data_IF_182777083857
#
_entry.id   IF_182777083857
#
_cell.length_a   1.000
_cell.length_b   1.000
_cell.length_c   1.000
_cell.angle_alpha   90.00
_cell.angle_beta   90.00
_cell.angle_gamma   90.00
#
_symmetry.space_group_name_H-M   'P 1'
#
loop_
_entity.id
_entity.type
_entity.pdbx_description
1 polymer ?
#
# COMPACT_ATOMS: atom_id res chain seq x y z
N UNK A 1 10.96 -14.52 10.03
CA UNK A 1 9.87 -13.89 10.53
C UNK A 1 9.09 -15.27 10.66
N UNK A 2 8.61 -14.88 12.21
CA UNK A 2 7.60 -16.06 12.62
C UNK A 2 5.79 -15.74 12.17
N UNK A 3 5.23 -16.56 11.77
CA UNK A 3 4.04 -16.37 11.66
C UNK A 3 3.15 -15.77 12.28
N UNK A 4 2.83 -15.74 13.55
CA UNK A 4 2.29 -15.36 14.39
C UNK A 4 2.86 -13.82 14.84
N UNK A 5 4.08 -13.46 14.67
CA UNK A 5 4.38 -12.12 14.78
C UNK A 5 3.89 -11.63 13.34
N UNK A 6 3.64 -11.91 12.21
CA UNK A 6 3.38 -11.51 11.21
C UNK A 6 2.35 -11.07 11.16
N UNK A 7 1.28 -12.25 11.13
CA UNK A 7 -0.10 -12.34 11.89
C UNK A 7 -0.53 -10.55 12.84
N UNK A 8 -0.39 -10.92 13.71
CA UNK A 8 -0.22 -9.56 15.08
C UNK A 8 0.24 -8.52 14.25
N UNK A 9 1.18 -7.93 13.65
CA UNK A 9 1.33 -7.06 12.53
C UNK A 9 0.49 -6.27 11.74
N UNK A 10 0.23 -7.87 10.88
CA UNK A 10 -1.00 -7.27 9.89
C UNK A 10 -2.17 -7.51 10.55
N UNK A 11 -2.74 -7.36 11.54
CA UNK A 11 -3.97 -7.18 12.60
C UNK A 11 -3.82 -5.58 13.35
N UNK A 12 -2.20 -5.16 13.15
CA UNK A 12 -1.95 -4.12 14.01
C UNK A 12 -2.28 -2.68 13.04
N UNK A 13 -1.81 -3.34 12.03
CA UNK A 13 -1.54 -2.03 10.89
C UNK A 13 -3.18 -2.08 10.38
N UNK A 14 -3.71 -3.09 10.23
CA UNK A 14 -5.46 -2.89 9.47
C UNK A 14 -5.82 -2.28 10.76
N UNK A 15 -5.95 -2.42 12.23
CA UNK A 15 -6.48 -1.27 13.15
C UNK A 15 -5.66 -0.44 12.80
N UNK A 16 -4.88 0.24 12.80
CA UNK A 16 -3.99 1.09 12.85
C UNK A 16 -4.94 2.51 11.82
N UNK A 17 -4.50 1.27 10.38
CA UNK A 17 -5.68 1.93 9.21
C UNK A 17 -6.94 2.22 9.03
N UNK A 18 -7.77 1.29 10.06
CA UNK A 18 -9.21 1.37 10.32
C UNK A 18 -9.63 2.48 11.01
N UNK A 19 -8.50 3.34 11.68
CA UNK A 19 -9.18 3.99 13.36
C UNK A 19 -8.41 5.67 12.26
N UNK A 20 -7.34 5.29 11.85
CA UNK A 20 -6.17 6.69 11.62
C UNK A 20 -7.17 7.12 9.97
N UNK A 21 -7.48 7.13 8.94
CA UNK A 21 -8.15 7.02 7.71
C UNK A 21 -9.64 8.09 8.68
N UNK A 22 -10.73 7.46 8.86
CA UNK A 22 -12.00 8.03 9.58
C UNK A 22 -11.45 9.55 10.06
N UNK A 23 -10.24 9.45 11.43
CA UNK A 23 -10.23 10.32 12.11
C UNK A 23 -9.66 11.28 11.26
N UNK A 24 -8.49 11.09 10.64
CA UNK A 24 -8.24 12.26 9.41
C UNK A 24 -9.18 13.17 8.76
N UNK A 25 -10.28 12.56 8.34
CA UNK A 25 -11.27 13.62 7.73
C UNK A 25 -11.77 14.75 8.52
N UNK A 26 -11.67 14.54 9.91
CA UNK A 26 -11.91 15.25 11.11
C UNK A 26 -10.96 16.68 11.23
N UNK A 27 -9.50 16.35 11.18
CA UNK A 27 -8.41 16.55 11.48
C UNK A 27 -7.78 18.01 10.82
N UNK A 28 -7.50 19.31 11.88
CA UNK A 28 -6.74 20.56 11.62
C UNK A 28 -5.41 19.85 10.97
N UNK A 29 -4.50 20.59 10.29
CA UNK A 29 -3.30 20.52 10.22
C UNK A 29 -2.14 20.11 10.92
N UNK A 30 -2.68 20.53 12.36
CA UNK A 30 -1.84 20.15 13.81
C UNK A 30 -2.02 18.45 13.99
N UNK A 31 -3.55 18.36 14.05
CA UNK A 31 -3.94 16.52 14.31
C UNK A 31 -3.50 16.03 13.69
N UNK A 32 -3.57 16.40 12.43
CA UNK A 32 -3.37 15.25 10.95
C UNK A 32 -1.87 15.58 11.21
N UNK A 33 -0.82 16.10 11.53
CA UNK A 33 0.17 16.10 12.09
C UNK A 33 1.35 15.15 12.64
N UNK A 34 0.10 15.39 14.22
CA UNK A 34 0.34 14.66 15.14
C UNK A 34 -0.12 12.50 14.77
N UNK A 35 -1.11 12.62 13.78
CA UNK A 35 -1.44 11.35 13.58
C UNK A 35 -0.27 11.08 12.27
N UNK A 36 0.38 11.84 11.68
CA UNK A 36 1.78 11.84 11.19
C UNK A 36 2.78 10.69 11.75
N UNK A 37 2.73 11.55 13.12
CA UNK A 37 3.40 11.41 14.27
C UNK A 37 3.83 9.93 14.74
N UNK A 38 2.07 9.32 14.76
CA UNK A 38 1.83 8.12 15.27
C UNK A 38 2.15 7.02 14.24
N UNK A 39 1.81 7.65 12.86
CA UNK A 39 2.09 6.25 11.93
C UNK A 39 3.85 6.18 12.03
N UNK A 40 4.74 7.45 12.14
CA UNK A 40 6.21 7.22 12.31
C UNK A 40 6.87 6.87 13.67
N UNK A 41 6.45 6.72 14.57
CA UNK A 41 6.75 5.68 15.75
C UNK A 41 6.12 4.40 15.69
N UNK A 42 4.86 4.10 15.01
CA UNK A 42 4.42 2.49 14.58
C UNK A 42 5.44 2.33 13.72
N UNK A 43 5.88 2.47 12.28
CA UNK A 43 6.97 1.89 11.32
C UNK A 43 8.51 2.26 12.24
N UNK A 44 8.77 2.98 13.22
CA UNK A 44 10.06 3.18 13.24
C UNK A 44 10.64 1.50 14.78
N UNK A 45 9.15 1.55 15.70
CA UNK A 45 9.15 0.32 16.64
C UNK A 45 9.07 -1.14 15.50
N UNK A 46 8.20 -1.20 14.46
CA UNK A 46 7.69 -2.39 13.61
C UNK A 46 9.36 -2.54 12.65
N UNK A 47 10.12 -1.61 12.80
CA UNK A 47 11.35 -2.13 11.81
C UNK A 47 12.87 -2.25 12.38
N UNK A 48 12.59 -1.38 14.12
CA UNK A 48 13.88 -1.85 15.38
C UNK A 48 13.59 -4.00 15.57
N UNK A 49 12.04 -4.55 14.84
CA UNK A 49 11.85 -5.85 15.30
C UNK A 49 12.54 -6.26 13.89
N UNK A 50 12.84 -5.72 12.61
CA UNK A 50 13.58 -6.46 11.37
C UNK A 50 14.55 -6.23 11.39
N UNK A 51 15.59 -7.13 10.30
CA UNK A 51 16.47 -7.47 10.03
C UNK A 51 17.16 -6.07 9.43
N UNK A 52 18.48 -5.87 9.42
CA UNK A 52 18.81 -4.73 8.67
C UNK A 52 18.51 -4.04 7.01
N UNK A 53 18.61 -5.96 6.44
CA UNK A 53 18.25 -5.73 4.89
C UNK A 53 16.92 -5.64 4.99
N UNK A 54 15.87 -6.01 5.77
CA UNK A 54 14.16 -5.59 5.78
C UNK A 54 14.48 -3.93 5.90
N UNK A 55 15.03 -3.47 6.94
CA UNK A 55 14.75 -2.08 7.32
C UNK A 55 15.46 -1.15 6.11
N UNK A 56 16.67 -1.60 5.39
CA UNK A 56 16.78 -0.97 4.14
C UNK A 56 15.75 -0.53 2.93
N UNK A 57 15.25 -1.95 2.93
CA UNK A 57 14.14 -2.22 1.83
C UNK A 57 12.96 -1.23 1.78
N UNK A 58 12.52 -1.13 3.29
CA UNK A 58 11.73 -0.46 3.69
C UNK A 58 11.58 0.83 3.43
N UNK A 59 12.88 1.93 4.15
CA UNK A 59 13.18 2.91 3.90
C UNK A 59 13.47 3.31 2.29
N UNK A 60 14.20 2.78 1.58
CA UNK A 60 14.18 3.05 0.00
C UNK A 60 12.97 2.73 -0.39
N UNK A 61 11.85 2.43 0.32
CA UNK A 61 10.69 2.74 -0.37
C UNK A 61 9.66 3.67 -0.16
N UNK A 62 10.24 3.54 1.22
CA UNK A 62 9.58 5.14 2.02
C UNK A 62 9.83 6.27 0.94
N UNK A 63 11.26 6.38 1.05
CA UNK A 63 12.03 7.24 -0.15
C UNK A 63 11.34 7.78 -1.59
N UNK A 64 11.13 6.11 -2.20
CA UNK A 64 10.76 6.38 -3.54
C UNK A 64 8.93 6.30 -3.94
N UNK A 65 8.27 6.24 -2.78
CA UNK A 65 6.85 5.87 -2.60
C UNK A 65 6.62 7.55 -2.26
N UNK A 66 7.35 8.42 -1.68
CA UNK A 66 7.49 9.57 -1.30
C UNK A 66 7.74 10.74 -2.21
N UNK A 67 8.59 10.40 -3.23
CA UNK A 67 9.04 11.08 -4.40
C UNK A 67 8.06 10.76 -5.16
N UNK A 68 7.26 9.41 -5.68
CA UNK A 68 6.20 9.71 -6.33
C UNK A 68 5.07 10.68 -6.04
N UNK A 69 4.51 10.30 -4.86
CA UNK A 69 3.52 10.60 -3.78
C UNK A 69 4.02 12.44 -4.00
N UNK A 70 4.86 12.96 -4.55
CA UNK A 70 5.10 14.26 -4.65
C UNK A 70 4.57 15.32 -5.62
N UNK A 71 5.58 14.09 -6.96
CA UNK A 71 5.35 14.06 -8.10
C UNK A 71 3.73 13.94 -8.64
N UNK A 72 2.91 13.13 -8.48
CA UNK A 72 1.34 12.88 -8.66
C UNK A 72 0.73 13.87 -7.65
N UNK A 73 0.47 14.13 -6.23
CA UNK A 73 -0.18 15.35 -5.69
C UNK A 73 0.04 16.58 -5.86
N UNK A 74 1.22 16.99 -5.91
CA UNK A 74 1.98 18.05 -5.91
C UNK A 74 2.36 18.70 -7.44
N UNK A 75 3.18 17.90 -8.00
CA UNK A 75 3.70 18.57 -9.42
C UNK A 75 2.67 18.21 -10.72
N UNK A 76 2.26 17.15 -10.47
CA UNK A 76 1.14 16.62 -11.96
C UNK A 76 -0.46 16.94 -11.17
N UNK A 77 -0.76 17.19 -9.97
CA UNK A 77 -1.96 17.84 -9.21
C UNK A 77 -3.09 16.34 -9.79
N UNK A 78 -2.53 14.96 -9.78
CA UNK A 78 -2.92 14.49 -10.22
C UNK A 78 -4.12 13.55 -9.43
N UNK A 79 -4.18 14.14 -7.84
CA UNK A 79 -5.15 14.15 -7.29
C UNK A 79 -4.64 15.21 -6.15
N UNK A 80 -5.59 15.36 -4.93
CA UNK A 80 -5.48 15.98 -3.54
C UNK A 80 -5.80 15.62 -2.74
N UNK A 81 -4.92 15.93 -1.69
CA UNK A 81 -5.67 15.52 -0.04
C UNK A 81 -6.44 17.13 0.13
N UNK A 82 -6.97 16.34 1.38
CA UNK A 82 -8.26 17.31 2.20
C UNK A 82 -7.52 18.75 2.49
N UNK A 83 -6.40 18.48 2.65
CA UNK A 83 -5.76 19.92 3.54
C UNK A 83 -4.95 20.43 2.48
N UNK A 84 -4.81 20.36 1.57
CA UNK A 84 -3.73 21.05 0.61
C UNK A 84 -2.80 20.23 0.68
N UNK A 85 -1.93 19.64 1.33
CA UNK A 85 -0.62 19.00 1.78
C UNK A 85 -0.74 18.05 1.66
N UNK A 86 0.71 17.47 1.48
CA UNK A 86 1.02 16.42 1.86
C UNK A 86 0.88 15.50 3.27
N UNK A 87 -0.21 14.81 3.75
CA UNK A 87 0.15 14.23 5.21
C UNK A 87 1.26 13.45 5.48
N UNK A 88 1.75 14.09 7.05
CA UNK A 88 3.24 13.00 7.21
C UNK A 88 2.45 12.20 7.24
N UNK A 89 1.60 11.02 7.10
CA UNK A 89 1.23 9.78 7.60
C UNK A 89 1.46 8.81 6.10
N UNK A 90 1.32 9.75 5.31
CA UNK A 90 1.50 8.74 3.83
C UNK A 90 2.55 7.85 3.81
N UNK A 91 4.03 8.84 3.54
CA UNK A 91 5.20 7.85 3.46
C UNK A 91 5.20 7.09 4.71
N UNK A 92 5.35 7.15 5.49
CA UNK A 92 5.34 6.36 7.34
C UNK A 92 3.94 5.14 7.09
N UNK A 93 2.93 5.20 6.04
CA UNK A 93 1.84 4.27 5.85
C UNK A 93 2.33 3.72 4.61
N UNK A 94 3.22 4.38 3.15
CA UNK A 94 3.44 3.21 2.74
C UNK A 94 4.88 2.41 3.32
N UNK A 95 5.75 2.81 3.87
CA UNK A 95 6.18 1.61 4.94
C UNK A 95 6.15 0.53 5.46
N UNK A 96 4.84 0.89 6.24
CA UNK A 96 3.92 0.30 7.34
C UNK A 96 2.89 -0.76 6.24
N UNK A 97 2.72 -0.26 4.97
CA UNK A 97 1.84 -0.96 3.96
C UNK A 97 3.15 -2.20 3.64
N UNK A 98 3.77 -1.73 3.19
CA UNK A 98 4.93 -2.88 2.37
C UNK A 98 5.29 -3.67 3.41
N UNK A 99 5.85 -3.62 4.75
CA UNK A 99 6.46 -4.30 5.59
C UNK A 99 5.05 -5.30 5.84
N UNK A 100 3.56 -4.62 5.90
CA UNK A 100 2.43 -5.86 6.36
C UNK A 100 2.33 -6.58 5.27
N UNK A 101 2.19 -6.13 3.85
CA UNK A 101 2.67 -7.20 2.62
C UNK A 101 3.74 -7.91 2.67
N UNK A 102 4.85 -7.86 2.89
CA UNK A 102 6.18 -8.31 3.01
C UNK A 102 5.86 -9.84 4.00
N UNK A 103 4.85 -9.48 5.34
CA UNK A 103 5.14 -10.82 6.03
C UNK A 103 3.69 -11.56 6.00
N UNK A 104 3.17 -10.79 5.38
CA UNK A 104 1.43 -11.54 4.96
C UNK A 104 2.45 -12.22 3.66
N UNK A 105 2.79 -11.72 2.83
CA UNK A 105 3.46 -13.08 1.47
C UNK A 105 4.10 -13.87 1.68
N UNK A 106 4.96 -14.15 3.05
CA UNK A 106 6.40 -14.93 4.09
C UNK A 106 4.63 -15.97 4.58
N UNK A 107 3.77 -15.75 4.87
CA UNK A 107 2.76 -16.67 5.64
C UNK A 107 2.90 -18.31 4.62
N UNK A 108 3.30 -19.37 5.69
CA UNK A 108 3.20 -20.35 4.78
C UNK A 108 1.91 -20.66 3.99
N UNK A 109 0.53 -20.55 4.76
CA UNK A 109 -0.38 -20.63 4.10
C UNK A 109 -0.26 -20.11 2.34
N UNK A 110 0.07 -18.88 2.50
CA UNK A 110 -0.18 -18.35 1.01
C UNK A 110 0.96 -18.60 0.38
N UNK A 111 2.33 -18.57 0.81
CA UNK A 111 3.58 -19.44 -0.11
C UNK A 111 2.65 -20.78 -0.51
N UNK A 112 2.03 -21.93 0.51
CA UNK A 112 1.23 -22.79 -0.11
C UNK A 112 0.52 -22.52 -1.18
N UNK A 113 0.00 -21.32 -1.22
CA UNK A 113 -1.38 -21.00 -2.42
C UNK A 113 -0.56 -20.07 -3.12
N UNK A 114 0.30 -20.00 -3.18
CA UNK A 114 1.09 -18.62 -4.11
C UNK A 114 0.93 -18.62 -5.83
N UNK A 115 1.10 -19.21 -6.26
CA UNK A 115 0.21 -19.42 -7.92
C UNK A 115 -1.23 -19.28 -8.00
N UNK A 116 -1.75 -19.74 -6.96
CA UNK A 116 -3.57 -19.82 -7.21
C UNK A 116 -3.98 -18.16 -6.80
N UNK A 117 -3.36 -17.51 -5.88
CA UNK A 117 -3.17 -15.94 -5.78
C UNK A 117 -2.77 -15.27 -5.98
N UNK A 118 -1.81 -15.19 -7.01
CA UNK A 118 -0.98 -14.53 -8.31
C UNK A 118 -2.33 -14.84 -9.50
N UNK A 119 -2.79 -15.87 -10.02
CA UNK A 119 -3.50 -15.77 -11.10
C UNK A 119 -4.75 -14.99 -10.60
N UNK A 120 -5.35 -15.13 -9.69
CA UNK A 120 -6.59 -14.65 -9.33
C UNK A 120 -6.17 -12.81 -8.98
N UNK A 121 -5.39 -12.46 -8.62
CA UNK A 121 -5.29 -11.18 -8.43
C UNK A 121 -4.67 -10.63 -9.59
N UNK A 122 -3.88 -11.28 -10.61
CA UNK A 122 -3.61 -10.60 -11.84
C UNK A 122 -5.28 -10.94 -12.92
N UNK A 123 -6.07 -11.70 -12.70
CA UNK A 123 -7.50 -12.00 -13.23
C UNK A 123 -8.39 -10.44 -12.57
N UNK A 124 -8.33 -10.83 -11.69
CA UNK A 124 -8.91 -9.40 -10.80
C UNK A 124 -8.85 -8.10 -10.80
N UNK A 125 -7.11 -7.87 -11.14
CA UNK A 125 -6.64 -6.64 -11.57
C UNK A 125 -7.10 -6.34 -13.39
N UNK A 126 -7.58 -7.61 -14.00
CA UNK A 126 -7.36 -7.03 -15.46
C UNK A 126 -9.06 -6.80 -15.63
N UNK A 127 -9.69 -7.46 -15.21
CA UNK A 127 -11.06 -7.35 -14.93
C UNK A 127 -11.41 -5.76 -14.76
N UNK A 128 -11.05 -5.31 -13.45
CA UNK A 128 -10.96 -3.82 -12.84
C UNK A 128 -10.59 -2.61 -13.70
N UNK A 129 -9.27 -3.35 -14.28
CA UNK A 129 -8.81 -2.38 -15.28
C UNK A 129 -9.72 -2.09 -16.49
N UNK A 130 -10.24 -3.52 -17.11
CA UNK A 130 -11.27 -3.57 -18.19
C UNK A 130 -12.28 -2.77 -18.16
N UNK A 131 -12.53 -2.76 -16.76
CA UNK A 131 -13.78 -2.11 -16.44
C UNK A 131 -13.87 -0.39 -15.71
N UNK A 132 -12.51 -0.37 -16.09
CA UNK A 132 -12.54 1.56 -15.60
C UNK A 132 -12.00 2.04 -17.06
N UNK A 133 -11.56 1.07 -18.36
CA UNK A 133 -11.48 1.61 -19.59
C UNK A 133 -12.79 1.72 -20.14
N UNK A 134 -14.07 0.59 -19.94
CA UNK A 134 -15.45 0.44 -20.67
C UNK A 134 -16.22 1.56 -19.66
N UNK A 135 -15.48 2.41 -18.78
CA UNK A 135 -16.70 3.12 -17.95
C UNK A 135 -17.14 4.72 -18.65
N UNK A 136 -18.30 5.29 -19.12
CA UNK A 136 -17.80 6.70 -19.77
C UNK A 136 -17.83 7.50 -18.23
N UNK A 137 -17.92 8.89 -18.59
CA UNK A 137 -17.45 9.50 -19.80
C UNK A 137 -16.09 9.68 -20.03
N UNK A 138 -14.61 9.43 -19.58
CA UNK A 138 -13.52 9.34 -19.62
C UNK A 138 -13.16 8.34 -19.19
N UNK A 139 -12.08 7.06 -20.17
CA UNK A 139 -11.19 6.03 -19.55
C UNK A 139 -9.82 6.46 -18.79
N UNK A 140 -10.34 5.27 -17.78
CA UNK A 140 -9.52 5.36 -16.66
C UNK A 140 -7.81 4.83 -17.36
N UNK A 141 -7.19 5.85 -17.46
CA UNK A 141 -5.45 5.84 -18.35
C UNK A 141 -4.73 5.39 -16.95
N UNK A 142 -5.08 5.92 -16.04
CA UNK A 142 -4.26 5.85 -14.86
C UNK A 142 -4.03 4.12 -14.19
N UNK A 143 -5.74 3.74 -14.20
CA UNK A 143 -5.58 2.60 -13.76
C UNK A 143 -4.87 1.23 -14.93
N UNK A 144 -4.91 2.04 -16.57
CA UNK A 144 -4.28 0.87 -16.94
C UNK A 144 -2.99 1.21 -16.86
N UNK A 145 -1.92 2.27 -17.15
CA UNK A 145 -1.19 2.44 -16.69
C UNK A 145 -0.13 1.91 -15.77
N UNK A 146 -0.69 1.76 -14.49
CA UNK A 146 -0.49 1.10 -13.08
C UNK A 146 -0.63 -0.89 -13.08
N UNK A 147 -1.79 -0.65 -13.99
CA UNK A 147 -2.45 -2.22 -14.35
C UNK A 147 -0.96 -3.18 -15.23
N UNK A 148 -0.42 -2.08 -16.24
CA UNK A 148 0.42 -2.05 -17.01
C UNK A 148 1.35 -2.99 -16.48
N UNK A 149 1.95 -1.33 -15.41
CA UNK A 149 3.31 -1.48 -14.62
C UNK A 149 3.56 -2.71 -13.71
N UNK A 150 2.06 -3.06 -13.09
CA UNK A 150 1.95 -4.41 -12.07
C UNK A 150 2.04 -5.59 -13.06
N UNK A 151 1.31 -5.73 -14.53
CA UNK A 151 1.81 -7.05 -14.99
C UNK A 151 3.04 -7.09 -15.41
N UNK A 152 3.76 -6.18 -15.57
CA UNK A 152 5.24 -6.08 -15.60
C UNK A 152 6.08 -7.01 -14.39
N UNK A 153 5.79 -6.55 -13.36
CA UNK A 153 5.88 -7.11 -12.10
C UNK A 153 5.10 -8.25 -11.71
N UNK A 154 4.35 -8.92 -12.22
CA UNK A 154 3.85 -9.87 -11.72
C UNK A 154 4.44 -10.98 -13.13
N UNK A 155 5.11 -10.47 -14.22
CA UNK A 155 5.58 -11.86 -15.28
C UNK A 155 6.76 -11.80 -15.11
N UNK A 156 7.12 -10.68 -14.76
CA UNK A 156 9.09 -10.21 -14.88
C UNK A 156 10.06 -10.10 -13.48
N UNK A 157 8.62 -10.47 -12.16
CA UNK A 157 9.61 -9.66 -11.26
C UNK A 157 9.89 -10.81 -10.16
N UNK A 158 10.87 -10.64 -9.35
CA UNK A 158 11.22 -12.12 -8.55
C UNK A 158 10.56 -12.32 -7.31
N UNK A 159 9.63 -11.93 -7.12
CA UNK A 159 8.15 -11.51 -5.92
C UNK A 159 7.01 -11.64 -6.24
N UNK A 160 6.52 -12.14 -7.35
CA UNK A 160 5.11 -12.10 -7.65
C UNK A 160 3.97 -11.97 -6.85
N UNK A 161 4.48 -12.82 -5.97
CA UNK A 161 3.84 -12.82 -4.36
C UNK A 161 3.24 -11.92 -3.59
N UNK A 162 4.59 -11.25 -3.65
CA UNK A 162 4.34 -10.22 -3.03
C UNK A 162 2.98 -8.71 -3.31
N UNK A 163 3.54 -8.82 -4.93
CA UNK A 163 2.80 -8.08 -5.55
C UNK A 163 1.05 -8.03 -5.68
N UNK A 164 0.86 -9.61 -5.68
CA UNK A 164 -0.51 -10.13 -5.84
C UNK A 164 -0.98 -10.17 -4.29
N UNK A 165 -0.25 -9.70 -3.17
CA UNK A 165 -0.54 -9.33 -1.64
C UNK A 165 -0.64 -8.00 -1.73
N UNK A 166 0.11 -7.29 -2.11
CA UNK A 166 0.14 -5.79 -2.19
C UNK A 166 -1.04 -5.42 -2.97
N UNK A 167 -1.68 -5.86 -4.06
CA UNK A 167 -2.70 -5.54 -5.16
C UNK A 167 -4.23 -5.85 -4.41
N UNK A 168 -4.10 -6.94 -3.47
CA UNK A 168 -5.40 -7.66 -2.67
C UNK A 168 -5.49 -6.59 -1.66
N UNK A 169 -4.58 -6.03 -0.91
CA UNK A 169 -4.42 -5.20 0.16
C UNK A 169 -4.86 -3.55 -0.12
N UNK A 170 -4.29 -3.32 -1.18
CA UNK A 170 -4.69 -2.12 -1.83
C UNK A 170 -6.26 -1.93 -2.00
N UNK A 171 -6.76 -3.05 -2.59
CA UNK A 171 -8.19 -3.29 -3.10
C UNK A 171 -9.35 -3.43 -2.00
N UNK A 172 -8.66 -4.19 -0.84
CA UNK A 172 -9.60 -4.05 0.55
C UNK A 172 -8.99 -2.60 1.04
N UNK A 173 -8.30 -1.73 0.99
CA UNK A 173 -8.33 -0.15 1.64
C UNK A 173 -9.56 0.32 0.45
N UNK A 174 -9.67 0.22 -1.32
CA UNK A 174 -10.36 1.01 -1.58
C UNK A 174 -11.33 0.93 -1.67
N UNK A 175 -11.88 -0.32 -1.58
CA UNK A 175 -13.29 -0.73 -1.36
C UNK A 175 -13.81 -0.53 -0.14
N UNK A 176 -13.11 -0.17 0.93
CA UNK A 176 -13.59 0.36 2.41
C UNK A 176 -13.74 1.99 2.75
N UNK A 177 -13.10 2.63 1.13
CA UNK A 177 -13.53 3.87 1.61
C UNK A 177 -14.02 4.17 0.32
N UNK A 178 -14.40 3.78 -0.88
CA UNK A 178 -15.44 4.19 -1.78
C UNK A 178 -16.68 4.30 -1.49
#
# INVERSE_FOLDING_TARGET
MSARGSLAYAIAFAAFVAIALPLDRATSLLEQSALGLTAWVFLAVALWLQPPAVRVQVATLVVLATVLEIIGSIVWGAYRYRLENLPLYVPAGHGLFYLAALRVASLPLLERHARRIVIAATAAATLWMLYGLARPPLPDLLGFVTWAIFIRFIVRGRFPLLYAVSFAMTTALELRWV
#
